data_IF_295793048169
#
_entry.id   IF_295793048169
#
_cell.length_a   1.000
_cell.length_b   1.000
_cell.length_c   1.000
_cell.angle_alpha   90.00
_cell.angle_beta   90.00
_cell.angle_gamma   90.00
#
_symmetry.space_group_name_H-M   'P 1'
#
loop_
_entity.id
_entity.type
_entity.pdbx_description
1 polymer ?
#
# COMPACT_ATOMS: atom_id res chain seq x y z
N UNK A 1 3.37 6.57 9.55
CA UNK A 1 3.09 7.66 9.15
C UNK A 1 3.86 8.85 8.57
N UNK A 2 5.02 9.97 9.71
CA UNK A 2 5.32 11.11 9.62
C UNK A 2 6.24 10.89 8.39
N UNK A 3 6.97 9.47 8.53
CA UNK A 3 8.29 9.57 7.70
C UNK A 3 8.32 9.60 6.14
N UNK A 4 7.07 8.68 5.93
CA UNK A 4 6.17 8.74 4.48
C UNK A 4 5.87 10.22 4.12
N UNK A 5 4.71 10.63 4.69
CA UNK A 5 4.74 11.80 4.93
C UNK A 5 5.44 13.14 4.13
N UNK A 6 6.66 12.95 4.80
CA UNK A 6 7.87 13.70 4.61
C UNK A 6 8.63 13.45 2.93
N UNK A 7 8.45 12.49 3.36
CA UNK A 7 9.38 11.37 1.86
C UNK A 7 8.15 11.88 0.83
N UNK A 8 7.09 11.76 0.53
CA UNK A 8 5.89 11.87 -0.60
C UNK A 8 6.03 13.44 -0.70
N UNK A 9 5.93 14.60 0.29
CA UNK A 9 6.70 15.97 -0.55
C UNK A 9 7.70 16.09 -1.14
N UNK A 10 9.08 15.50 -0.93
CA UNK A 10 10.33 15.40 -1.23
C UNK A 10 10.84 14.59 -2.52
N UNK A 11 10.20 13.48 -2.65
CA UNK A 11 10.33 12.53 -3.42
C UNK A 11 10.57 12.83 -5.33
N UNK A 12 10.18 13.99 -5.26
CA UNK A 12 10.36 14.29 -6.83
C UNK A 12 9.97 15.93 -7.00
N UNK A 13 10.88 16.87 -7.40
CA UNK A 13 10.30 18.53 -7.03
C UNK A 13 9.24 18.73 -7.87
N UNK A 14 9.04 17.97 -8.75
CA UNK A 14 7.45 17.99 -9.72
C UNK A 14 6.77 17.19 -9.44
N UNK A 15 6.71 16.16 -8.49
CA UNK A 15 5.70 15.44 -7.97
C UNK A 15 4.72 15.56 -7.04
N UNK A 16 3.54 16.64 -7.04
CA UNK A 16 2.66 17.40 -6.33
C UNK A 16 1.76 16.19 -5.51
N UNK A 17 1.82 15.44 -5.12
CA UNK A 17 0.95 14.16 -4.06
C UNK A 17 0.10 14.52 -3.25
N UNK A 18 -1.04 15.44 -3.55
CA UNK A 18 -1.46 15.42 -2.10
C UNK A 18 -2.03 14.13 -1.17
N UNK A 19 -1.56 14.30 0.26
CA UNK A 19 -1.60 13.57 1.05
C UNK A 19 -2.10 14.35 2.58
N UNK A 20 -2.62 13.48 3.33
CA UNK A 20 -2.69 13.72 4.61
C UNK A 20 -3.13 12.44 5.90
N UNK A 21 -3.24 12.83 6.91
CA UNK A 21 -3.00 12.14 7.79
C UNK A 21 -4.06 12.00 9.02
N UNK A 22 -4.31 11.41 10.07
CA UNK A 22 -5.49 12.38 11.12
C UNK A 22 -5.01 12.98 11.71
N UNK A 23 -3.89 13.31 11.71
CA UNK A 23 -3.31 14.93 12.31
C UNK A 23 -3.44 16.15 11.41
N UNK A 24 -4.19 16.03 10.41
CA UNK A 24 -4.44 16.89 9.38
C UNK A 24 -5.86 17.58 9.47
N UNK A 25 -6.44 16.31 9.69
CA UNK A 25 -7.91 16.58 9.61
C UNK A 25 -8.23 16.66 8.02
N UNK A 26 -9.57 16.91 7.85
CA UNK A 26 -10.54 16.66 6.88
C UNK A 26 -10.14 15.89 5.96
N UNK A 27 -10.24 14.77 6.02
CA UNK A 27 -9.90 12.96 5.58
C UNK A 27 -10.11 13.13 4.34
N UNK A 28 -11.94 13.38 4.65
CA UNK A 28 -12.68 13.33 3.24
C UNK A 28 -11.99 14.06 1.69
N UNK A 29 -11.46 15.38 1.91
CA UNK A 29 -10.62 15.65 0.95
C UNK A 29 -9.40 15.33 0.60
N UNK A 30 -8.27 14.67 1.45
CA UNK A 30 -7.33 14.01 1.20
C UNK A 30 -7.34 13.03 -0.39
N UNK A 31 -7.11 13.23 -1.08
CA UNK A 31 -6.67 11.85 -2.31
C UNK A 31 -5.95 11.26 -1.56
N UNK A 32 -4.89 10.79 -0.93
CA UNK A 32 -4.52 10.30 -0.56
C UNK A 32 -4.20 10.03 0.98
N UNK A 33 -4.86 9.01 2.39
CA UNK A 33 -4.87 9.35 3.03
C UNK A 33 -3.60 8.28 3.49
N UNK A 34 -2.99 8.26 4.72
CA UNK A 34 -1.91 8.53 5.14
C UNK A 34 -2.42 7.72 6.84
N UNK A 35 -2.22 6.26 7.28
CA UNK A 35 -2.77 5.67 8.51
C UNK A 35 -2.04 4.44 8.93
N UNK A 36 -1.71 4.05 9.86
CA UNK A 36 -1.56 2.89 10.41
C UNK A 36 -2.82 1.94 11.22
N UNK A 37 -3.94 2.60 11.21
CA UNK A 37 -5.30 2.34 11.43
C UNK A 37 -6.02 1.39 10.10
N UNK A 38 -6.91 0.86 10.26
CA UNK A 38 -7.51 0.38 9.31
C UNK A 38 -8.66 1.26 9.10
N UNK A 39 -9.10 2.48 8.73
CA UNK A 39 -9.42 3.22 8.86
C UNK A 39 -9.62 3.73 6.91
N UNK A 40 -10.70 4.24 6.36
CA UNK A 40 -10.68 4.52 4.81
C UNK A 40 -11.91 6.00 4.92
N UNK A 41 -11.20 6.93 5.81
CA UNK A 41 -12.52 7.65 5.58
C UNK A 41 -12.44 8.54 4.64
N UNK A 42 -11.56 8.51 3.38
CA UNK A 42 -11.98 9.33 2.26
C UNK A 42 -12.50 8.59 1.23
N UNK A 43 -12.83 7.49 1.53
CA UNK A 43 -13.47 6.30 0.69
C UNK A 43 -12.54 5.82 -0.88
N UNK A 44 -11.08 5.94 -0.61
CA UNK A 44 -10.51 5.53 -1.22
C UNK A 44 -10.28 4.16 -2.28
N UNK A 45 -10.65 4.15 -3.63
CA UNK A 45 -10.64 2.73 -4.07
C UNK A 45 -9.40 1.97 -4.17
N UNK A 46 -8.17 2.65 -3.64
CA UNK A 46 -6.62 1.71 -3.89
C UNK A 46 -6.53 2.15 -2.70
N UNK A 47 -6.31 0.36 -2.01
CA UNK A 47 -5.29 0.55 -0.97
C UNK A 47 -3.29 -0.05 -1.08
N UNK A 48 -2.79 0.69 -0.43
CA UNK A 48 -1.21 0.15 -0.96
C UNK A 48 -0.98 -0.22 0.56
N UNK A 49 -0.23 -1.24 0.95
CA UNK A 49 0.31 -1.91 2.14
C UNK A 49 1.43 -1.78 2.03
N UNK A 50 2.29 -1.53 3.19
CA UNK A 50 3.72 -1.29 4.10
C UNK A 50 4.15 -2.27 4.68
N UNK A 51 5.85 -2.08 4.95
CA UNK A 51 6.11 -2.59 5.95
C UNK A 51 5.42 -3.97 6.75
N UNK A 52 5.24 -4.91 6.03
CA UNK A 52 4.09 -6.26 6.46
C UNK A 52 2.74 -5.66 7.57
N UNK A 53 2.54 -4.35 6.98
CA UNK A 53 1.13 -4.30 7.77
C UNK A 53 -0.21 -4.92 7.07
N UNK A 54 -1.19 -5.78 7.83
CA UNK A 54 -2.11 -6.56 7.58
C UNK A 54 -3.43 -5.54 7.16
N UNK A 55 -4.79 -5.71 6.42
CA UNK A 55 -6.22 -5.15 6.24
C UNK A 55 -6.68 -6.57 6.52
N UNK A 56 -7.74 -6.29 7.14
CA UNK A 56 -8.81 -7.15 7.52
C UNK A 56 -9.88 -7.40 5.73
N UNK A 57 -9.87 -6.35 5.66
CA UNK A 57 -11.10 -6.17 4.34
C UNK A 57 -10.29 -5.12 3.51
N UNK A 58 -9.93 -6.40 2.55
CA UNK A 58 -9.29 -6.03 1.14
C UNK A 58 -10.21 -5.88 0.31
N UNK A 59 -11.32 -6.74 0.37
CA UNK A 59 -12.76 -6.44 -0.52
C UNK A 59 -13.27 -5.51 -0.54
N UNK A 60 -12.95 -4.41 0.46
CA UNK A 60 -13.69 -2.87 0.17
C UNK A 60 -13.24 -2.56 -0.61
N UNK A 61 -12.14 -2.92 -1.25
CA UNK A 61 -11.28 -1.61 -2.03
C UNK A 61 -11.06 -2.40 -3.59
N UNK A 62 -11.32 -1.43 -4.46
CA UNK A 62 -11.04 -1.76 -5.96
C UNK A 62 -9.68 -2.67 -6.40
N UNK A 63 -8.45 -2.22 -5.46
CA UNK A 63 -7.05 -2.96 -5.96
C UNK A 63 -6.58 -2.63 -4.38
N UNK A 64 -5.45 -3.42 -4.03
CA UNK A 64 -4.69 -3.73 -2.94
C UNK A 64 -3.06 -3.75 -3.74
N UNK A 65 -2.29 -2.76 -3.36
CA UNK A 65 -0.90 -3.53 -3.90
C UNK A 65 -0.76 -3.63 -2.57
N UNK A 66 0.25 -5.03 -2.22
CA UNK A 66 0.94 -5.17 -1.37
C UNK A 66 2.79 -5.19 -1.46
N UNK A 67 3.08 -4.42 -0.61
CA UNK A 67 4.93 -4.06 -0.94
C UNK A 67 5.38 -4.94 0.08
N UNK A 68 6.81 -5.70 -0.47
CA UNK A 68 7.73 -5.90 0.44
C UNK A 68 8.94 -6.02 -0.01
N UNK A 69 9.89 -6.11 0.93
CA UNK A 69 11.36 -5.83 0.56
C UNK A 69 11.52 -7.81 0.16
N UNK A 70 11.65 -7.78 -1.11
CA UNK A 70 12.52 -9.16 -1.62
C UNK A 70 13.96 -9.39 -1.66
N UNK A 71 14.74 -9.06 -0.77
CA UNK A 71 15.86 -9.09 -0.09
C UNK A 71 15.87 -9.50 1.28
N UNK A 72 15.09 -8.91 1.90
CA UNK A 72 14.47 -9.16 3.38
C UNK A 72 14.09 -10.90 3.66
N UNK A 73 14.54 -12.01 4.00
CA UNK A 73 13.94 -13.33 3.94
C UNK A 73 12.30 -13.21 4.77
N UNK A 74 12.54 -12.61 6.43
CA UNK A 74 11.48 -12.51 6.92
C UNK A 74 10.23 -11.65 6.09
N UNK A 75 10.30 -10.81 5.51
CA UNK A 75 9.47 -9.99 4.82
C UNK A 75 8.99 -10.91 3.70
N UNK A 76 9.46 -11.44 2.76
CA UNK A 76 9.47 -12.45 1.68
C UNK A 76 8.63 -13.74 2.38
N UNK A 77 8.96 -14.31 3.32
CA UNK A 77 7.87 -15.07 4.31
C UNK A 77 6.23 -14.49 4.68
N UNK A 78 6.38 -13.13 4.94
CA UNK A 78 5.15 -12.45 5.75
C UNK A 78 4.73 -12.35 4.31
N UNK A 79 4.72 -11.87 3.46
CA UNK A 79 4.29 -11.58 2.10
C UNK A 79 3.84 -13.02 1.37
N UNK A 80 4.30 -13.92 1.65
CA UNK A 80 4.29 -15.34 1.00
C UNK A 80 2.51 -16.32 2.00
N UNK A 81 2.54 -15.59 3.41
CA UNK A 81 1.78 -15.69 4.23
C UNK A 81 0.58 -15.19 3.98
N UNK A 82 0.22 -13.86 3.16
CA UNK A 82 -0.62 -12.97 2.86
C UNK A 82 -1.00 -13.09 1.62
N UNK A 83 -0.44 -13.44 0.99
CA UNK A 83 -0.61 -14.13 -0.41
C UNK A 83 -1.37 -15.41 -0.84
N UNK A 84 -1.31 -15.99 -0.05
CA UNK A 84 -2.05 -16.95 0.66
C UNK A 84 -3.40 -17.06 0.96
N UNK A 85 -3.40 -16.08 2.52
CA UNK A 85 -4.82 -15.98 2.95
C UNK A 85 -5.87 -15.07 1.81
N UNK A 86 -5.23 -14.12 1.02
CA UNK A 86 -5.71 -13.42 0.21
C UNK A 86 -6.18 -14.20 -1.27
N UNK A 87 -5.55 -15.58 -1.56
CA UNK A 87 -5.65 -16.61 -2.26
C UNK A 87 -7.10 -17.37 -2.33
N UNK A 88 -7.17 -17.56 -0.83
CA UNK A 88 -8.13 -18.68 0.48
C UNK A 88 -9.37 -17.83 0.10
N UNK A 89 -9.17 -16.00 0.46
CA UNK A 89 -10.36 -15.77 0.24
C UNK A 89 -10.77 -15.46 -0.73
N UNK A 90 -10.13 -15.08 -2.31
CA UNK A 90 -10.74 -15.32 -3.92
C UNK A 90 -10.24 -14.62 -4.25
N UNK A 91 -9.64 -13.96 -3.91
CA UNK A 91 -9.22 -12.14 -4.27
C UNK A 91 -8.08 -12.96 -5.81
N UNK A 92 -8.65 -11.88 -6.58
CA UNK A 92 -7.54 -11.44 -7.72
C UNK A 92 -5.82 -11.51 -7.92
N UNK A 93 -5.17 -12.51 -8.01
CA UNK A 93 -3.84 -11.82 -7.37
C UNK A 93 -2.61 -11.97 -8.48
N UNK A 94 -1.91 -10.67 -8.45
CA UNK A 94 -0.63 -10.75 -9.80
C UNK A 94 0.45 -10.81 -9.08
N UNK A 95 1.50 -11.33 -9.13
CA UNK A 95 2.63 -10.93 -8.74
C UNK A 95 3.90 -9.89 -9.71
N UNK A 96 4.69 -8.59 -8.98
CA UNK A 96 5.12 -8.01 -9.52
C UNK A 96 6.09 -7.50 -8.93
N UNK A 97 7.51 -7.55 -9.54
CA UNK A 97 8.98 -7.60 -9.38
C UNK A 97 9.88 -6.34 -9.86
N UNK A 98 10.49 -5.26 -9.33
CA UNK A 98 11.29 -4.64 -9.65
C UNK A 98 12.58 -5.12 -9.98
N UNK A 99 12.84 -4.25 -11.24
CA UNK A 99 13.75 -4.47 -12.05
C UNK A 99 14.54 -2.90 -12.29
N UNK A 100 15.87 -3.07 -12.94
CA UNK A 100 16.50 -2.09 -13.30
C UNK A 100 15.57 -1.43 -14.49
N UNK A 101 14.42 -1.34 -15.26
CA UNK A 101 13.95 -1.27 -15.87
C UNK A 101 12.32 -0.56 -15.36
N UNK A 102 12.60 -0.69 -14.31
CA UNK A 102 10.55 -0.71 -13.77
C UNK A 102 10.51 -2.41 -13.31
N UNK A 103 9.07 -2.40 -13.43
CA UNK A 103 8.38 -3.40 -12.74
C UNK A 103 7.43 -4.77 -13.91
N UNK A 104 7.90 -5.45 -13.91
CA UNK A 104 7.45 -7.19 -14.31
C UNK A 104 6.72 -7.94 -13.73
N UNK A 105 5.46 -8.13 -14.32
CA UNK A 105 4.90 -9.21 -14.20
C UNK A 105 5.23 -10.27 -14.40
N UNK A 106 5.35 -11.18 -12.93
CA UNK A 106 5.78 -12.44 -13.11
C UNK A 106 4.61 -13.89 -12.77
N UNK A 107 3.55 -13.08 -12.61
CA UNK A 107 2.44 -14.35 -12.47
C UNK A 107 0.91 -13.23 -12.42
#
# INVERSE_FOLDING_TARGET
VEHLDVLLWTYEEASFLPHGSVRDGNAAAQPIWLTHDSDNPNAASMLVLLDSVEADDLASFKRCADLFDGNHADAVVAARNRWRKAREAGHALTYWQQTASGWERKS
#
